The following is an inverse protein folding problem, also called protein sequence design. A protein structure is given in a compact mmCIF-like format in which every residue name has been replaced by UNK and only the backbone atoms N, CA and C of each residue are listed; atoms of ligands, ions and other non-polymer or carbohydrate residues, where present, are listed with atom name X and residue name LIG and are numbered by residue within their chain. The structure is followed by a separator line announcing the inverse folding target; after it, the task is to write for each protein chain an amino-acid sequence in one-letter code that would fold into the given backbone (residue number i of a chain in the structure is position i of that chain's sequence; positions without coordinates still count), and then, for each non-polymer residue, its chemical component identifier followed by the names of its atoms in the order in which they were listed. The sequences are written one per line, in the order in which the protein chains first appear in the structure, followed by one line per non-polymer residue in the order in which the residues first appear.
data_IF_819694555809
#
_entry.id   IF_819694555809
#
_cell.length_a   1.000
_cell.length_b   1.000
_cell.length_c   1.000
_cell.angle_alpha   90.00
_cell.angle_beta   90.00
_cell.angle_gamma   90.00
#
_symmetry.space_group_name_H-M   'P 1'
#
loop_
_entity.id
_entity.type
_entity.pdbx_description
1 polymer ?
#
# COMPACT_ATOMS: atom_id res chain seq x y z
N UNK A 1 10.83 25.62 19.87
CA UNK A 1 11.60 24.04 19.08
C UNK A 1 10.62 22.60 19.58
N UNK A 2 9.74 22.30 18.58
CA UNK A 2 9.22 21.26 18.90
C UNK A 2 10.18 20.21 18.90
N UNK A 3 10.40 19.65 19.68
CA UNK A 3 11.09 18.41 19.54
C UNK A 3 10.86 17.16 18.61
N UNK A 4 11.22 17.78 17.27
CA UNK A 4 10.66 16.71 15.87
C UNK A 4 10.96 15.13 16.39
N UNK A 5 10.14 14.03 16.67
CA UNK A 5 9.96 13.19 17.44
C UNK A 5 10.26 12.11 16.01
N UNK A 6 11.42 11.19 16.43
CA UNK A 6 11.85 10.83 15.99
C UNK A 6 11.21 9.36 15.08
N UNK A 7 11.06 9.28 13.61
CA UNK A 7 9.74 8.54 13.68
C UNK A 7 10.69 6.97 14.02
N UNK A 8 9.24 5.98 14.15
CA UNK A 8 9.18 4.92 14.38
C UNK A 8 10.01 3.84 13.02
N UNK A 9 9.83 4.55 12.00
CA UNK A 9 10.10 3.58 10.78
C UNK A 9 11.89 4.15 10.40
N UNK A 10 12.30 3.01 10.25
CA UNK A 10 13.61 3.27 9.60
C UNK A 10 13.63 2.89 8.04
N UNK A 11 12.56 2.41 7.55
CA UNK A 11 12.63 1.78 5.88
C UNK A 11 11.39 2.21 5.64
N UNK A 12 10.58 2.52 4.49
CA UNK A 12 9.35 2.59 4.04
C UNK A 12 9.57 1.60 2.72
N UNK A 13 8.76 0.92 1.96
CA UNK A 13 8.77 0.66 1.13
C UNK A 13 7.28 1.16 -0.16
N UNK A 14 7.63 1.88 -1.12
CA UNK A 14 6.97 2.36 -1.50
C UNK A 14 6.49 1.60 -2.86
N UNK A 15 5.28 1.44 -3.15
CA UNK A 15 4.71 1.07 -4.32
C UNK A 15 4.21 2.06 -5.42
N UNK A 16 4.44 2.32 -6.54
CA UNK A 16 4.04 3.11 -7.53
C UNK A 16 4.57 2.76 -8.84
N UNK A 17 3.38 3.49 -9.58
CA UNK A 17 3.93 3.59 -11.57
C UNK A 17 5.07 3.44 -11.43
N UNK A 18 5.87 3.13 -12.54
CA UNK A 18 6.85 2.84 -13.83
C UNK A 18 6.08 4.41 -14.60
N UNK A 19 5.27 4.62 -15.21
CA UNK A 19 4.42 5.87 -15.67
C UNK A 19 4.49 6.86 -15.03
N UNK A 20 4.79 8.04 -15.33
CA UNK A 20 4.32 9.34 -14.26
C UNK A 20 3.34 9.98 -14.08
N UNK A 21 1.66 9.20 -14.46
CA UNK A 21 0.18 9.42 -14.94
C UNK A 21 0.16 10.79 -15.89
N UNK A 22 -1.20 10.97 -16.08
CA UNK A 22 -1.47 11.57 -16.98
C UNK A 22 -1.18 13.53 -16.06
N UNK A 23 -1.53 13.48 -14.64
CA UNK A 23 -1.48 14.50 -14.46
C UNK A 23 -0.83 15.19 -13.22
N UNK A 24 0.21 16.32 -12.86
CA UNK A 24 1.61 16.34 -12.68
C UNK A 24 1.39 16.79 -11.32
N UNK A 25 -0.30 16.68 -10.25
CA UNK A 25 -0.09 16.09 -8.94
C UNK A 25 0.17 14.84 -9.06
N UNK A 26 0.15 14.03 -9.43
CA UNK A 26 0.97 12.71 -9.03
C UNK A 26 2.98 12.71 -9.10
N UNK A 27 2.96 13.08 -10.09
CA UNK A 27 4.72 13.29 -9.67
C UNK A 27 5.27 14.49 -8.77
N UNK A 28 4.01 15.34 -8.42
CA UNK A 28 4.49 16.22 -7.37
C UNK A 28 3.53 15.36 -5.83
N UNK A 29 3.27 14.31 -5.78
CA UNK A 29 3.18 13.52 -4.60
C UNK A 29 3.76 12.80 -4.72
N UNK A 30 4.53 12.59 -5.66
CA UNK A 30 6.01 11.21 -5.20
C UNK A 30 7.38 11.95 -4.86
N UNK A 31 7.27 13.25 -5.40
CA UNK A 31 8.48 14.04 -4.68
C UNK A 31 8.17 14.57 -3.04
N UNK A 32 6.93 14.83 -3.19
CA UNK A 32 6.82 15.51 -1.69
C UNK A 32 6.46 13.80 -0.48
N UNK A 33 6.28 13.10 -1.26
CA UNK A 33 6.63 11.94 -0.67
C UNK A 33 8.09 11.59 -0.29
N UNK A 34 8.97 11.71 -1.40
CA UNK A 34 10.22 11.26 -0.89
C UNK A 34 10.90 12.69 0.29
N UNK A 35 10.52 13.63 0.32
CA UNK A 35 10.50 14.77 1.16
C UNK A 35 9.96 14.27 2.41
N UNK A 36 9.31 13.98 2.48
CA UNK A 36 8.67 13.77 3.59
C UNK A 36 9.46 12.22 4.31
N UNK A 37 9.81 11.21 3.83
CA UNK A 37 10.85 10.54 4.09
C UNK A 37 12.19 11.06 4.48
N UNK A 38 12.88 11.59 3.78
CA UNK A 38 13.99 12.32 3.89
C UNK A 38 13.86 13.46 5.29
N UNK A 39 12.74 14.42 5.89
CA UNK A 39 12.62 15.07 6.85
C UNK A 39 12.72 13.86 7.81
N UNK A 40 12.08 12.86 7.85
CA UNK A 40 11.73 12.32 9.22
C UNK A 40 13.15 10.85 9.12
N UNK A 41 14.11 10.87 8.55
CA UNK A 41 15.13 10.41 8.16
C UNK A 41 15.16 8.51 7.90
N UNK A 42 13.85 9.06 7.66
CA UNK A 42 13.56 7.72 6.87
C UNK A 42 14.29 7.06 5.41
N UNK A 43 14.75 6.04 5.17
CA UNK A 43 15.11 5.03 3.62
C UNK A 43 13.83 4.66 2.80
N UNK A 44 13.84 4.45 1.43
CA UNK A 44 13.40 3.60 0.82
C UNK A 44 14.14 2.40 -0.09
N UNK A 45 12.46 1.75 0.42
CA UNK A 45 12.80 0.77 -0.45
C UNK A 45 11.77 0.78 -1.63
N UNK A 46 12.04 0.35 -2.55
CA UNK A 46 10.69 0.55 -4.09
C UNK A 46 11.38 -1.01 -5.10
N UNK A 47 10.85 -0.81 -6.19
CA UNK A 47 10.72 -1.89 -7.23
C UNK A 47 12.09 -1.68 -8.21
N UNK A 48 12.72 -0.52 -7.82
CA UNK A 48 14.47 -0.27 -8.68
C UNK A 48 13.93 0.62 -10.39
N UNK A 49 12.79 0.65 -10.43
CA UNK A 49 12.87 1.64 -11.92
C UNK A 49 13.75 2.50 -11.81
N UNK A 50 13.53 3.37 -12.64
CA UNK A 50 14.21 4.45 -13.12
C UNK A 50 13.46 6.03 -13.85
N UNK A 51 12.22 5.47 -14.08
CA UNK A 51 11.41 6.47 -14.55
C UNK A 51 9.86 6.28 -13.78
N UNK A 52 9.10 6.94 -14.35
CA UNK A 52 7.53 7.17 -13.54
C UNK A 52 7.93 7.79 -12.54
N UNK A 53 6.72 7.47 -11.52
CA UNK A 53 6.68 7.61 -10.11
C UNK A 53 7.88 7.31 -9.44
N UNK A 54 8.45 5.94 -9.63
CA UNK A 54 9.72 5.51 -9.66
C UNK A 54 10.85 6.59 -8.97
N UNK A 55 11.15 6.71 -10.28
CA UNK A 55 12.44 7.50 -10.61
C UNK A 55 12.11 8.93 -9.73
N UNK A 56 10.87 9.08 -9.36
CA UNK A 56 10.64 10.66 -9.08
C UNK A 56 10.74 10.07 -7.59
N UNK A 57 10.11 9.40 -6.54
CA UNK A 57 10.38 9.21 -5.27
C UNK A 57 11.59 8.79 -4.81
N UNK A 58 12.30 7.84 -6.08
CA UNK A 58 13.73 7.33 -5.43
C UNK A 58 14.68 8.76 -5.74
N UNK A 59 14.90 9.19 -6.50
CA UNK A 59 15.32 10.67 -6.92
C UNK A 59 15.38 11.49 -5.82
N UNK A 60 14.07 12.00 -5.40
CA UNK A 60 13.84 12.80 -4.35
C UNK A 60 14.59 12.20 -2.47
N UNK A 61 13.96 11.05 -2.50
CA UNK A 61 15.15 10.34 -1.41
C UNK A 61 16.47 10.35 -1.23
N UNK A 62 17.24 9.77 -2.28
CA UNK A 62 18.60 10.11 -2.33
C UNK A 62 19.38 11.66 -2.90
N UNK A 63 18.61 12.27 -3.35
CA UNK A 63 19.09 13.75 -3.12
C UNK A 63 18.91 14.35 -1.95
N UNK A 64 17.81 13.70 -0.67
CA UNK A 64 18.08 14.08 0.29
C UNK A 64 18.90 13.40 1.52
N UNK A 65 19.69 12.73 0.81
CA UNK A 65 20.78 11.68 1.67
C UNK A 65 20.22 10.55 2.40
N UNK A 66 18.76 9.77 2.49
CA UNK A 66 18.74 8.70 2.43
C UNK A 66 19.31 7.71 1.84
N UNK A 67 18.88 6.57 2.03
CA UNK A 67 19.37 4.91 1.37
C UNK A 67 18.21 4.77 0.39
N UNK A 68 18.64 4.31 -0.46
CA UNK A 68 17.60 4.23 -1.79
C UNK A 68 18.28 2.44 -1.97
N UNK A 69 16.95 1.47 -1.93
CA UNK A 69 17.21 -0.11 -2.15
C UNK A 69 15.95 -0.61 -3.07
N UNK A 70 16.59 -0.32 -4.48
CA UNK A 70 15.70 -0.76 -5.71
C UNK A 70 16.14 -2.38 -5.60
N UNK A 71 14.65 -3.39 -5.77
CA UNK A 71 14.36 -4.37 -5.52
C UNK A 71 14.33 -4.90 -7.00
N UNK A 72 14.46 -5.31 -7.78
CA UNK A 72 13.90 -5.70 -9.17
C UNK A 72 14.67 -7.32 -9.50
N UNK A 73 13.62 -7.72 -10.53
CA UNK A 73 14.19 -9.19 -11.16
C UNK A 73 15.19 -8.86 -12.31
N UNK A 74 15.91 -10.08 -12.73
CA UNK A 74 17.04 -9.19 -13.39
C UNK A 74 16.58 -9.45 -14.93
N UNK A 75 15.16 -9.57 -14.83
CA UNK A 75 14.37 -9.82 -16.50
C UNK A 75 14.04 -8.91 -16.72
N UNK A 76 13.73 -7.49 -15.94
CA UNK A 76 12.85 -6.65 -15.82
C UNK A 76 14.16 -5.19 -15.99
N UNK A 77 15.53 -5.75 -15.44
CA UNK A 77 16.07 -4.09 -15.50
C UNK A 77 16.51 -3.85 -16.72
N UNK A 78 16.70 -4.34 -17.94
CA UNK A 78 16.80 -3.59 -19.21
C UNK A 78 15.46 -2.71 -19.44
N UNK A 79 14.26 -2.90 -19.06
CA UNK A 79 12.95 -2.25 -19.34
C UNK A 79 12.91 -1.15 -18.64
N UNK A 80 12.81 -1.53 -16.80
CA UNK A 80 12.64 -0.37 -16.14
C UNK A 80 13.76 0.39 -15.23
N UNK A 81 15.13 -0.33 -16.06
CA UNK A 81 16.32 0.81 -15.58
C UNK A 81 16.69 1.71 -17.12
N UNK A 82 16.44 2.93 -17.31
CA UNK A 82 17.18 3.41 -18.24
C UNK A 82 18.11 4.28 -17.86
N UNK A 83 19.66 4.33 -17.81
CA UNK A 83 20.37 5.35 -17.63
C UNK A 83 21.19 4.37 -16.03
N UNK A 84 21.88 5.47 -15.26
CA UNK A 84 22.18 5.17 -14.48
C UNK A 84 21.01 4.68 -12.87
N UNK A 85 21.61 4.10 -11.97
CA UNK A 85 20.59 3.69 -11.21
C UNK A 85 21.17 4.55 -10.30
N UNK A 86 19.38 4.73 -9.29
CA UNK A 86 19.44 5.53 -7.98
C UNK A 86 19.57 4.75 -6.68
N UNK A 87 20.67 4.96 -5.94
CA UNK A 87 21.03 4.10 -4.71
C UNK A 87 21.74 2.89 -5.24
N UNK A 88 20.99 1.82 -4.44
CA UNK A 88 21.34 0.47 -4.32
C UNK A 88 20.60 -0.54 -4.97
N UNK A 89 20.82 -1.27 -6.02
CA UNK A 89 20.31 -2.42 -6.88
C UNK A 89 20.49 -3.24 -6.19
N UNK A 90 19.18 -4.28 -5.60
CA UNK A 90 19.49 -5.88 -5.51
C UNK A 90 18.47 -6.62 -6.48
N UNK A 91 19.36 -7.14 -7.47
CA UNK A 91 18.65 -8.05 -8.67
C UNK A 91 18.69 -9.17 -7.81
N UNK A 92 16.97 -9.98 -8.06
CA UNK A 92 16.34 -10.95 -7.91
C UNK A 92 15.98 -12.09 -9.00
N UNK A 93 15.72 -13.23 -8.71
CA UNK A 93 15.37 -13.93 -9.80
C UNK A 93 14.10 -13.78 -10.52
N UNK A 94 13.02 -13.85 -9.26
CA UNK A 94 11.70 -13.60 -10.00
C UNK A 94 10.75 -12.54 -9.26
N UNK A 95 9.50 -12.36 -9.71
CA UNK A 95 8.57 -11.25 -8.75
C UNK A 95 8.50 -12.33 -7.34
N UNK A 96 8.44 -13.33 -7.08
CA UNK A 96 8.10 -13.64 -5.63
C UNK A 96 8.66 -12.97 -4.79
N UNK A 97 10.48 -13.27 -5.31
CA UNK A 97 11.86 -12.85 -4.77
C UNK A 97 11.20 -11.60 -4.42
N UNK A 98 11.17 -10.64 -5.35
CA UNK A 98 11.21 -9.52 -5.21
C UNK A 98 10.03 -8.17 -4.41
N UNK A 99 8.86 -9.19 -4.18
CA UNK A 99 7.80 -8.56 -3.06
C UNK A 99 8.57 -9.29 -2.00
N UNK A 100 8.96 -10.72 -1.80
CA UNK A 100 9.39 -11.06 -0.30
C UNK A 100 10.38 -10.27 -0.37
N UNK A 101 11.42 -10.03 -0.86
CA UNK A 101 12.43 -9.05 0.07
C UNK A 101 12.32 -7.46 0.02
N UNK A 102 11.32 -6.92 -0.83
CA UNK A 102 10.83 -5.53 -0.37
C UNK A 102 10.02 -5.89 0.84
N UNK A 103 9.11 -6.54 0.89
CA UNK A 103 8.47 -6.77 2.32
C UNK A 103 9.23 -6.92 3.49
N UNK A 104 10.42 -7.98 3.49
CA UNK A 104 11.23 -8.12 4.36
C UNK A 104 11.96 -7.05 4.72
N UNK A 105 12.39 -6.10 3.70
CA UNK A 105 13.34 -4.71 3.67
C UNK A 105 12.65 -3.85 4.48
N UNK A 106 11.50 -3.17 4.72
CA UNK A 106 10.47 -2.53 5.01
C UNK A 106 9.76 -2.81 6.25
N UNK A 107 9.23 -1.61 7.28
CA UNK A 107 8.63 -1.49 8.18
C UNK A 107 7.08 -1.17 8.48
N UNK A 108 7.26 -0.43 7.05
CA UNK A 108 5.46 0.21 6.59
C UNK A 108 5.59 -0.20 5.14
N UNK A 109 4.52 0.11 4.43
CA UNK A 109 4.21 0.36 2.90
C UNK A 109 3.25 1.47 2.58
N UNK A 110 3.27 1.93 1.74
CA UNK A 110 2.78 2.76 1.22
C UNK A 110 2.80 2.54 -0.66
N UNK A 111 1.26 2.60 -1.07
CA UNK A 111 1.39 2.96 -2.12
C UNK A 111 1.08 4.10 -2.91
N UNK A 112 1.74 4.84 -3.67
CA UNK A 112 1.77 6.16 -4.57
C UNK A 112 0.29 6.05 -6.30
N UNK A 113 -0.04 6.39 -6.70
CA UNK A 113 -0.54 5.92 -7.52
C UNK A 113 -0.30 5.37 -8.78
N UNK A 114 -0.85 4.51 -9.02
CA UNK A 114 0.05 3.05 -9.91
C UNK A 114 -1.42 2.14 -10.88
N UNK A 115 -0.41 1.50 -12.01
CA UNK A 115 -1.43 0.50 -12.33
C UNK A 115 -1.87 -0.89 -11.68
N UNK A 116 -1.57 -2.13 -12.28
CA UNK A 116 -1.43 -3.21 -11.97
C UNK A 116 -0.64 -3.54 -11.08
N UNK A 117 0.59 -3.57 -11.24
CA UNK A 117 1.35 -4.47 -10.94
C UNK A 117 1.59 -3.18 -8.98
N UNK A 118 1.28 -2.16 -9.32
CA UNK A 118 0.91 -1.22 -7.57
C UNK A 118 -0.12 -1.71 -6.84
N UNK A 119 -0.87 -2.32 -7.77
CA UNK A 119 -1.92 -2.82 -6.90
C UNK A 119 -1.85 -4.48 -6.65
N UNK A 120 -1.30 -5.34 -7.27
CA UNK A 120 -0.54 -6.63 -6.81
C UNK A 120 -0.03 -6.28 -5.85
N UNK A 121 0.88 -5.99 -5.46
CA UNK A 121 1.78 -5.58 -4.45
C UNK A 121 1.17 -5.18 -3.08
N UNK A 122 0.37 -3.90 -3.27
CA UNK A 122 -0.57 -3.86 -2.14
C UNK A 122 -1.44 -4.56 -1.72
N UNK A 123 -2.77 -5.20 -2.41
CA UNK A 123 -3.49 -6.20 -2.00
C UNK A 123 -2.79 -7.65 -1.32
N UNK A 124 -1.55 -7.81 -2.23
CA UNK A 124 -0.33 -8.42 -1.22
C UNK A 124 -0.45 -8.29 0.41
N UNK A 125 0.58 -7.24 0.54
CA UNK A 125 0.63 -6.84 1.92
C UNK A 125 -0.17 -6.43 2.59
N UNK A 126 -1.85 -6.04 2.03
CA UNK A 126 -2.99 -6.15 2.90
C UNK A 126 -3.43 -7.74 3.39
N UNK A 127 -3.40 -8.24 2.26
CA UNK A 127 -3.38 -9.56 2.49
C UNK A 127 -2.99 -10.64 3.58
N UNK A 128 -1.46 -9.85 3.86
CA UNK A 128 -0.64 -10.92 4.60
C UNK A 128 -0.64 -9.77 6.11
N UNK A 129 -0.76 -8.79 6.16
CA UNK A 129 -1.27 -8.10 7.59
C UNK A 129 -2.85 -8.77 7.89
N UNK A 130 -3.63 -8.85 7.13
CA UNK A 130 -4.93 -9.71 7.44
C UNK A 130 -5.04 -10.90 7.96
N UNK A 131 -3.98 -11.83 7.34
CA UNK A 131 -3.44 -12.89 7.97
C UNK A 131 -2.39 -13.36 9.19
N UNK A 132 -2.28 -11.91 9.70
CA UNK A 132 -1.30 -12.19 10.63
C UNK A 132 0.12 -12.34 10.38
N UNK A 133 0.75 -12.47 8.99
CA UNK A 133 2.06 -12.25 8.92
C UNK A 133 3.03 -11.56 9.39
N UNK A 134 2.60 -10.29 8.95
CA UNK A 134 3.04 -8.97 9.53
C UNK A 134 2.11 -8.18 10.53
N UNK A 135 2.87 -7.42 10.88
CA UNK A 135 2.59 -6.00 11.53
C UNK A 135 2.59 -4.48 11.56
N UNK A 136 2.87 -4.29 9.84
CA UNK A 136 3.68 -3.33 9.17
C UNK A 136 2.73 -2.55 9.14
N UNK A 137 2.28 -1.15 9.03
CA UNK A 137 1.07 -0.52 8.25
C UNK A 137 1.30 -0.75 6.84
N UNK A 138 -0.02 0.02 6.35
CA UNK A 138 0.06 0.09 5.11
C UNK A 138 -1.10 1.24 4.39
N UNK A 139 0.05 2.06 4.24
CA UNK A 139 -0.85 3.74 3.01
C UNK A 139 -1.55 3.65 2.30
N UNK A 140 -2.33 4.38 1.64
CA UNK A 140 -2.40 4.94 0.19
C UNK A 140 -2.54 6.05 0.24
N UNK A 141 -1.19 6.87 -0.79
CA UNK A 141 -1.46 7.96 -1.13
C UNK A 141 -2.66 8.44 -2.27
N UNK A 142 -3.61 8.89 -1.33
CA UNK A 142 -5.02 9.42 -2.57
C UNK A 142 -5.21 10.40 -2.86
N UNK A 143 -3.82 10.83 -4.18
CA UNK A 143 -3.62 11.95 -4.50
C UNK A 143 -4.90 12.00 -5.55
N UNK A 144 -5.71 13.39 -5.23
CA UNK A 144 -6.79 13.78 -6.20
C UNK A 144 -7.90 12.79 -5.89
N UNK A 145 -7.95 11.63 -5.38
CA UNK A 145 -9.57 11.08 -5.32
C UNK A 145 -8.37 9.41 -5.88
N UNK A 146 -7.51 9.15 -6.15
CA UNK A 146 -6.91 8.31 -7.49
C UNK A 146 -7.54 6.77 -7.10
N UNK A 147 -7.58 6.37 -5.45
CA UNK A 147 -8.38 5.77 -5.12
C UNK A 147 -9.54 5.58 -4.41
N UNK A 148 -10.48 6.36 -5.10
CA UNK A 148 -11.33 6.41 -4.33
C UNK A 148 -12.42 5.41 -4.69
N UNK A 149 -12.65 4.71 -5.87
CA UNK A 149 -13.20 3.66 -6.34
C UNK A 149 -12.39 2.82 -5.64
N UNK A 150 -11.62 2.28 -5.56
CA UNK A 150 -11.13 1.25 -4.67
C UNK A 150 -11.35 0.63 -3.54
N UNK A 151 -11.39 2.14 -2.56
CA UNK A 151 -11.69 2.17 -1.36
C UNK A 151 -13.33 1.72 -1.23
N UNK A 152 -14.11 2.55 -2.07
CA UNK A 152 -15.14 1.75 -2.44
C UNK A 152 -15.47 0.70 -2.37
N UNK A 153 -15.27 -0.01 -3.52
CA UNK A 153 -14.89 -1.52 -3.66
C UNK A 153 -14.70 -2.49 -2.50
N UNK A 154 -13.41 -1.71 -1.84
CA UNK A 154 -13.48 -2.49 -0.52
C UNK A 154 -14.51 -2.49 0.95
N UNK A 155 -15.57 -1.14 0.82
CA UNK A 155 -16.24 -0.92 1.55
C UNK A 155 -17.46 -1.74 1.33
N UNK A 156 -17.53 -2.10 0.11
CA UNK A 156 -18.92 -2.75 -0.39
C UNK A 156 -18.59 -4.49 -0.19
N UNK A 157 -17.16 -4.57 -0.21
CA UNK A 157 -16.59 -6.02 0.35
C UNK A 157 -17.14 -6.08 1.44
N UNK A 158 -17.42 -5.29 2.24
CA UNK A 158 -17.28 -4.96 3.68
C UNK A 158 -18.64 -5.60 3.95
N UNK A 159 -19.58 -4.74 3.06
CA UNK A 159 -21.11 -4.53 3.26
C UNK A 159 -21.66 -6.16 2.98
N UNK A 160 -20.92 -6.75 1.55
CA UNK A 160 -20.95 -8.25 1.55
C UNK A 160 -20.78 -9.25 2.21
N UNK A 161 -19.69 -8.87 3.06
CA UNK A 161 -19.28 -9.90 3.94
C UNK A 161 -17.95 -10.74 3.61
N UNK A 162 -17.40 -10.34 2.74
CA UNK A 162 -15.94 -10.96 2.29
C UNK A 162 -14.24 -10.26 3.04
N UNK A 163 -15.01 -8.94 3.64
CA UNK A 163 -13.68 -8.28 4.39
C UNK A 163 -14.35 -8.03 5.72
N UNK A 164 -13.73 -8.29 7.16
CA UNK A 164 -14.55 -7.51 8.22
C UNK A 164 -13.82 -6.31 8.25
N UNK A 165 -15.29 -5.88 9.01
CA UNK A 165 -14.39 -4.59 9.25
C UNK A 165 -12.76 -4.37 10.10
N UNK A 166 -12.74 -4.47 11.12
CA UNK A 166 -11.21 -4.98 11.72
C UNK A 166 -10.07 -5.01 10.31
N UNK A 167 -10.57 -5.87 9.23
CA UNK A 167 -9.50 -5.82 8.43
C UNK A 167 -9.65 -4.93 6.79
N UNK A 168 -10.53 -3.87 7.37
CA UNK A 168 -10.87 -2.65 6.41
C UNK A 168 -10.08 -1.91 6.65
N UNK A 169 -9.73 -1.79 7.84
CA UNK A 169 -8.83 -0.92 9.01
C UNK A 169 -7.68 -0.89 8.58
N UNK A 170 -6.96 -1.83 7.96
CA UNK A 170 -5.46 -2.19 7.69
C UNK A 170 -5.22 -1.03 7.03
N UNK A 171 -5.90 -0.81 6.10
CA UNK A 171 -5.26 0.40 4.94
C UNK A 171 -5.37 1.49 5.79
N UNK A 172 -4.51 2.70 6.19
CA UNK A 172 -4.41 3.96 6.08
C UNK A 172 -4.68 4.95 5.09
N UNK A 173 -5.48 5.61 4.74
CA UNK A 173 -5.53 6.62 3.51
C UNK A 173 -5.44 8.25 3.94
N UNK A 174 -4.73 8.77 3.02
CA UNK A 174 -4.51 10.32 3.24
C UNK A 174 -4.84 10.71 1.50
N UNK A 175 -5.01 12.06 1.80
CA UNK A 175 -4.92 12.81 0.00
C UNK A 175 -3.15 13.74 0.08
N UNK A 176 -2.66 13.94 0.94
CA UNK A 176 -1.20 14.57 0.88
C UNK A 176 0.17 13.61 1.90
N UNK A 177 1.29 13.83 1.25
CA UNK A 177 1.87 12.75 1.92
C UNK A 177 2.49 12.66 3.73
N UNK A 178 2.73 14.25 4.03
CA UNK A 178 2.52 14.79 5.17
C UNK A 178 1.66 14.19 6.16
N UNK A 179 0.53 14.26 5.79
CA UNK A 179 -1.13 13.64 6.62
C UNK A 179 -0.79 11.66 6.87
N UNK A 180 -0.61 11.48 5.44
CA UNK A 180 -0.32 10.06 5.25
C UNK A 180 0.85 9.32 6.34
N UNK A 181 2.41 9.77 6.34
CA UNK A 181 3.50 9.67 6.97
C UNK A 181 3.22 9.74 8.30
N UNK A 182 2.43 11.02 8.93
CA UNK A 182 1.74 11.11 10.01
C UNK A 182 0.93 10.40 11.06
N UNK A 183 -0.19 9.53 10.01
CA UNK A 183 -0.95 8.69 10.28
C UNK A 183 -0.42 7.63 10.39
N UNK A 184 0.45 7.19 9.70
CA UNK A 184 1.24 5.61 9.99
C UNK A 184 2.03 5.84 11.46
N UNK A 185 2.47 6.63 11.40
CA UNK A 185 3.53 6.81 12.95
C UNK A 185 2.27 6.51 14.37
N UNK A 186 1.12 6.66 13.67
CA UNK A 186 0.07 6.29 15.01
C UNK A 186 0.12 4.77 15.31
N UNK A 187 -0.07 3.93 16.14
CA UNK A 187 0.26 2.72 16.61
C UNK A 187 -1.56 2.35 16.35
N UNK A 188 -1.49 1.24 15.90
CA UNK A 188 -2.68 0.66 15.78
C UNK A 188 -3.49 0.37 16.84
N UNK A 189 -3.11 0.35 17.94
CA UNK A 189 -4.10 0.45 19.41
C UNK A 189 -4.36 1.92 19.88
N UNK A 190 -3.41 2.79 19.53
CA UNK A 190 -4.24 3.78 19.73
C UNK A 190 -5.48 4.43 18.70
N UNK A 191 -5.27 4.07 17.42
CA UNK A 191 -6.40 4.40 16.75
C UNK A 191 -7.78 3.64 16.43
N UNK A 192 -7.57 2.90 17.23
CA UNK A 192 -8.96 2.27 18.18
C UNK A 192 -9.87 3.03 19.28
N UNK A 193 -9.13 3.47 20.04
CA UNK A 193 -9.26 4.19 21.25
C UNK A 193 -9.84 5.58 20.38
N UNK A 194 -8.88 6.64 19.57
CA UNK A 194 -9.65 7.72 18.93
C UNK A 194 -10.96 7.68 18.53
N UNK A 195 -11.42 6.59 17.70
CA UNK A 195 -12.45 6.44 16.96
C UNK A 195 -13.48 6.14 17.71
N UNK A 196 -13.53 5.45 18.66
CA UNK A 196 -14.51 5.10 19.35
C UNK A 196 -14.49 6.27 20.76
N UNK A 197 -13.73 7.04 21.01
CA UNK A 197 -14.07 8.36 21.51
C UNK A 197 -14.93 9.49 20.76
N UNK A 198 -14.52 9.59 19.41
CA UNK A 198 -15.03 10.31 18.09
C UNK A 198 -16.49 9.85 18.27
N UNK A 199 -16.75 8.91 18.02
CA UNK A 199 -18.13 7.86 18.10
C UNK A 199 -18.94 8.38 19.37
N UNK A 200 -18.35 8.30 20.25
CA UNK A 200 -19.23 8.83 21.67
C UNK A 200 -19.78 10.77 21.62
N UNK A 201 -18.86 11.28 20.59
CA UNK A 201 -18.75 12.73 21.10
C UNK A 201 -19.50 13.04 20.21
N UNK A 202 -20.05 12.48 18.77
CA UNK A 202 -21.08 12.84 17.87
C UNK A 202 -22.36 12.08 18.14
N UNK A 203 -22.65 11.22 19.41
CA UNK A 203 -23.43 11.08 20.09
C UNK A 203 -24.38 12.13 20.85
N UNK A 204 -23.13 12.64 21.59
CA UNK A 204 -23.61 13.93 22.55
C UNK A 204 -23.84 15.13 21.50
N UNK A 205 -24.77 15.96 21.60
CA UNK A 205 -25.01 17.28 21.13
C UNK A 205 -23.93 18.21 21.82
N UNK A 206 -23.04 18.77 20.91
CA UNK A 206 -21.56 19.73 21.45
C UNK A 206 -22.85 21.06 21.44
N UNK A 207 -23.05 21.13 22.22
CA UNK A 207 -23.41 23.00 22.08
C UNK A 207 -21.84 23.29 22.82
N UNK A 208 -21.34 24.11 21.77
CA UNK A 208 -20.13 24.97 21.78
C UNK A 208 -20.38 26.12 22.33
N UNK A 209 -20.78 26.53 24.11
CA UNK A 209 -20.96 28.43 24.45
C UNK A 209 -19.66 28.35 24.47
N UNK A 210 -19.09 29.79 23.69
CA UNK A 210 -18.07 30.35 23.81
C UNK A 210 -18.75 31.07 25.24
N UNK A 211 -17.63 30.93 26.60
CA UNK A 211 -17.62 31.89 27.34
C UNK A 211 -16.33 33.15 27.37
N UNK A 212 -17.33 34.28 26.66
CA UNK A 212 -15.89 35.19 26.95
C UNK A 212 -17.06 35.86 28.02
N UNK A 213 -16.01 35.97 29.35
CA UNK A 213 -15.92 36.97 30.34
C UNK A 213 -15.34 38.42 30.36
N UNK A 214 -16.36 39.21 30.57
CA UNK A 214 -15.93 40.30 31.31
C UNK A 214 -17.59 41.26 31.73
N UNK A 215 -18.17 41.76 33.17
CA UNK A 215 -18.01 42.54 33.50
C UNK A 215 -19.84 42.87 33.42
N UNK A 216 -20.38 43.16 34.53
CA UNK A 216 -21.04 43.47 35.50
C UNK A 216 -22.75 43.70 34.92
N UNK A 217 -23.47 43.20 36.57
CA UNK A 217 -24.63 44.13 36.57
C UNK A 217 -25.71 42.72 36.86
N UNK A 218 -26.28 42.64 38.14
CA UNK A 218 -27.74 41.91 38.58
C UNK A 218 -28.79 42.51 38.00
N UNK A 219 -29.87 42.17 37.74
CA UNK A 219 -31.37 42.29 38.32
C UNK A 219 -32.51 41.19 37.80
N UNK A 220 -33.34 40.55 38.37
CA UNK A 220 -34.77 40.63 38.08
C UNK A 220 -35.23 38.93 38.15
N UNK A 221 -36.11 39.00 38.81
CA UNK A 221 -36.99 37.24 39.33
C UNK A 221 -38.09 37.64 38.23
N UNK A 222 -38.73 36.13 38.34
CA UNK A 222 -40.26 35.34 38.44
C UNK A 222 -40.43 35.08 36.66
N UNK A 223 -41.47 34.27 36.80
CA UNK A 223 -42.42 34.09 35.66
C UNK A 223 -42.42 32.42 35.49
N UNK A 224 -42.52 31.50 35.97
CA UNK A 224 -43.71 30.91 35.91
C UNK A 224 -44.51 30.08 34.15
N UNK A 225 -44.92 29.37 34.23
CA UNK A 225 -46.07 28.23 33.19
C UNK A 225 -45.71 26.91 32.96
N UNK A 226 -46.85 26.27 33.49
CA UNK A 226 -47.64 24.86 33.31
C UNK A 226 -46.65 23.68 32.32
N UNK A 227 -46.24 22.85 32.76
CA UNK A 227 -47.23 21.73 33.46
C UNK A 227 -47.95 20.46 32.23
N UNK A 228 -47.12 19.66 32.17
CA UNK A 228 -48.31 18.46 31.69
C UNK A 228 -46.99 17.16 32.93
N UNK A 229 -48.40 15.90 33.12
CA UNK A 229 -47.81 14.67 33.67
C UNK A 229 -48.17 13.97 32.82
N UNK A 230 -47.72 12.78 32.62
CA UNK A 230 -48.23 11.62 32.18
C UNK A 230 -47.35 10.68 32.64
N UNK A 231 -47.84 9.36 33.10
CA UNK A 231 -47.44 8.40 33.95
C UNK A 231 -46.94 7.08 32.91
N UNK A 232 -45.81 6.51 33.72
CA UNK A 232 -46.22 5.19 33.45
C UNK A 232 -44.72 4.74 32.56
N UNK A 233 -44.06 3.52 31.96
CA UNK A 233 -44.33 2.51 33.12
C UNK A 233 -42.54 1.86 33.01
N UNK A 234 -42.13 1.76 34.15
CA UNK A 234 -41.18 0.52 34.61
C UNK A 234 -41.09 -0.54 34.25
N UNK A 235 -39.53 -1.16 32.89
CA UNK A 235 -39.44 -1.94 31.98
C UNK A 235 -38.19 -2.79 33.58
N UNK A 236 -38.38 -3.80 34.51
CA UNK A 236 -37.27 -4.30 34.77
C UNK A 236 -37.21 -5.20 33.57
N UNK A 237 -35.37 -5.09 33.78
CA UNK A 237 -34.58 -6.03 32.84
C UNK A 237 -34.27 -7.24 33.64
N UNK A 238 -34.67 -8.50 33.54
CA UNK A 238 -34.18 -8.97 34.76
C UNK A 238 -33.18 -10.23 33.82
N UNK A 239 -32.19 -10.23 35.35
CA UNK A 239 -31.10 -10.91 35.38
C UNK A 239 -31.48 -12.64 34.96
N UNK A 240 -31.48 -13.48 33.69
CA UNK A 240 -31.29 -14.68 33.84
C UNK A 240 -29.56 -15.16 33.61
N UNK A 241 -29.06 -16.16 34.69
CA UNK A 241 -27.86 -17.05 34.41
C UNK A 241 -28.37 -17.74 34.58
N UNK A 242 -28.04 -18.70 33.58
CA UNK A 242 -27.54 -20.41 33.48
C UNK A 242 -26.12 -20.58 32.76
N UNK A 243 -25.20 -21.24 33.06
CA UNK A 243 -24.79 -22.30 34.18
C UNK A 243 -24.93 -23.52 33.41
N UNK A 244 -24.04 -24.46 32.41
CA UNK A 244 -23.61 -25.07 32.57
C UNK A 244 -22.04 -25.33 32.73
N UNK A 245 -21.68 -26.31 33.39
CA UNK A 245 -20.41 -26.70 33.82
C UNK A 245 -20.55 -28.30 32.96
N UNK A 246 -19.37 -28.64 32.51
CA UNK A 246 -19.21 -30.04 32.36
C UNK A 246 -17.62 -30.58 31.42
N UNK A 247 -17.17 -30.88 32.61
CA UNK A 247 -15.75 -31.53 33.17
C UNK A 247 -15.37 -32.97 32.40
N UNK A 248 -14.56 -32.63 31.55
CA UNK A 248 -13.51 -33.82 31.26
C UNK A 248 -12.45 -33.68 30.59
N UNK A 249 -11.25 -34.19 31.58
CA UNK A 249 -10.17 -34.19 31.56
C UNK A 249 -9.89 -35.36 29.92
N UNK A 250 -8.35 -35.16 29.26
CA UNK A 250 -7.89 -36.15 28.19
C UNK A 250 -6.28 -35.89 27.83
N UNK A 251 -5.30 -36.24 28.44
CA UNK A 251 -4.40 -36.40 27.81
C UNK A 251 -3.97 -36.87 26.52
N UNK A 252 -3.08 -36.18 25.50
CA UNK A 252 -2.68 -37.14 24.51
C UNK A 252 -1.42 -36.88 24.37
N UNK A 253 -0.02 -37.11 24.61
CA UNK A 253 1.27 -37.02 24.52
C UNK A 253 1.54 -37.02 22.93
N UNK A 254 2.26 -36.03 22.60
CA UNK A 254 3.52 -36.62 21.59
C UNK A 254 3.18 -37.47 20.23
N UNK A 255 3.32 -37.01 19.04
CA UNK A 255 3.93 -37.67 18.00
C UNK A 255 5.09 -37.23 17.23
N UNK A 256 6.28 -37.63 17.28
CA UNK A 256 6.94 -37.05 16.10
C UNK A 256 7.15 -37.89 14.96
N UNK A 257 6.89 -36.73 13.59
CA UNK A 257 7.18 -37.72 12.96
C UNK A 257 8.54 -37.56 12.71
N UNK A 258 9.46 -38.61 12.70
CA UNK A 258 10.40 -39.58 12.13
C UNK A 258 10.45 -39.27 10.60
N UNK A 259 11.56 -38.75 10.06
CA UNK A 259 11.65 -38.89 7.84
C UNK A 259 12.83 -40.11 8.55
N UNK A 260 12.45 -40.99 8.25
CA UNK A 260 13.35 -42.48 8.09
C UNK A 260 13.92 -42.93 6.30
N UNK A 261 15.38 -42.56 6.35
CA UNK A 261 16.26 -42.74 5.32
C UNK A 261 16.16 -44.33 4.41
N UNK A 262 16.22 -43.29 3.22
CA UNK A 262 15.86 -44.80 2.16
C UNK A 262 16.76 -44.66 0.81
N UNK A 263 18.13 -44.41 1.05
CA UNK A 263 18.76 -44.45 -0.17
C UNK A 263 19.11 -45.95 -0.75
N UNK A 264 18.96 -46.10 -2.62
CA UNK A 264 19.71 -47.54 -2.30
C UNK A 264 19.95 -47.11 -4.25
N UNK A 265 20.99 -47.13 -4.74
CA UNK A 265 21.87 -47.06 -6.08
C UNK A 265 21.29 -47.74 -6.79
N UNK A 266 21.25 -46.98 -8.46
CA UNK A 266 22.55 -47.92 -9.52
C UNK A 266 21.78 -48.03 -10.71
N UNK A 267 22.18 -47.88 -11.71
CA UNK A 267 22.43 -48.31 -13.05
C UNK A 267 22.43 -47.04 -14.22
N UNK A 268 23.95 -46.78 -14.35
CA UNK A 268 24.62 -46.50 -15.44
C UNK A 268 24.59 -47.58 -16.55
N UNK A 269 24.17 -47.52 -18.19
CA UNK A 269 24.68 -48.02 -19.19
C UNK A 269 25.05 -47.23 -20.14
N UNK A 270 25.98 -47.50 -21.05
CA UNK A 270 26.33 -46.12 -21.99
C UNK A 270 26.47 -47.42 -23.36
N UNK A 271 26.15 -47.00 -24.22
CA UNK A 271 26.15 -47.15 -25.89
C UNK A 271 26.06 -45.96 -26.97
N UNK A 272 26.69 -45.58 -27.60
CA UNK A 272 26.51 -44.81 -28.73
C UNK A 272 26.36 -46.02 -29.54
N UNK A 273 26.81 -45.46 -31.29
CA UNK A 273 26.88 -44.18 -32.07
C UNK A 273 26.50 -44.61 -33.32
N UNK A 274 25.48 -43.22 -33.95
CA UNK A 274 25.35 -43.40 -35.37
C UNK A 274 25.23 -42.27 -36.36
N UNK A 275 25.55 -42.06 -37.32
CA UNK A 275 26.55 -40.93 -38.28
C UNK A 275 24.82 -40.38 -38.90
N UNK A 276 25.44 -39.06 -39.97
CA UNK A 276 24.65 -38.78 -41.40
C UNK A 276 23.57 -37.10 -40.90
N UNK A 277 23.94 -36.53 -41.39
CA UNK A 277 24.64 -36.10 -42.65
C UNK A 277 23.66 -35.20 -43.48
N UNK A 278 23.70 -34.20 -43.60
CA UNK A 278 23.11 -33.28 -44.61
C UNK A 278 22.61 -31.90 -44.50
N UNK A 279 23.17 -30.98 -44.64
CA UNK A 279 22.64 -29.65 -45.75
C UNK A 279 21.07 -29.30 -45.95
N UNK A 280 21.01 -27.84 -46.25
CA UNK A 280 19.79 -27.51 -46.43
C UNK A 280 18.99 -26.01 -45.95
N UNK A 281 19.90 -25.02 -45.87
CA UNK A 281 19.65 -23.83 -47.10
C UNK A 281 18.31 -23.14 -46.27
N UNK A 282 18.49 -21.81 -46.05
CA UNK A 282 17.92 -20.56 -45.51
C UNK A 282 17.14 -19.82 -47.14
N UNK A 283 15.96 -19.91 -47.24
CA UNK A 283 16.15 -18.19 -48.19
C UNK A 283 15.23 -17.40 -47.29
N UNK A 284 15.92 -15.77 -47.61
CA UNK A 284 15.22 -14.63 -47.12
C UNK A 284 14.05 -14.31 -48.10
N UNK A 285 13.23 -13.41 -47.79
CA UNK A 285 12.16 -12.87 -48.78
C UNK A 285 12.91 -11.36 -48.60
N UNK A 286 13.13 -11.03 -49.65
CA UNK A 286 13.70 -9.87 -50.31
C UNK A 286 12.56 -8.99 -50.87
N UNK A 287 12.83 -7.83 -50.89
CA UNK A 287 11.89 -6.82 -51.27
C UNK A 287 11.68 -6.33 -53.03
N UNK A 288 10.49 -6.03 -53.32
CA UNK A 288 10.46 -5.95 -54.62
C UNK A 288 9.84 -4.55 -54.82
N UNK A 289 10.27 -3.55 -55.66
CA UNK A 289 10.92 -1.97 -55.98
C UNK A 289 9.93 -2.43 -57.43
N UNK A 290 9.22 -1.11 -57.43
CA UNK A 290 8.73 -0.39 -59.10
C UNK A 290 7.75 0.78 -58.48
N UNK A 291 7.66 2.15 -58.97
CA UNK A 291 8.59 2.76 -60.08
C UNK A 291 8.02 4.31 -59.56
N UNK A 292 8.86 5.30 -59.54
CA UNK A 292 9.79 5.91 -60.85
C UNK A 292 9.17 7.13 -61.85
N UNK A 293 9.31 8.54 -61.47
CA UNK A 293 9.43 9.17 -62.38
C UNK A 293 9.73 10.70 -61.77
N UNK A 294 10.19 11.26 -61.66
CA UNK A 294 11.09 12.70 -61.79
C UNK A 294 10.55 13.65 -62.67
N UNK A 295 10.45 14.89 -62.13
CA UNK A 295 9.67 16.11 -62.90
C UNK A 295 9.88 17.19 -62.43
N UNK A 296 10.28 18.21 -62.42
CA UNK A 296 10.72 19.87 -62.33
C UNK A 296 9.46 20.72 -62.76
N UNK A 297 9.98 22.32 -61.72
CA UNK A 297 9.58 23.47 -62.28
C UNK A 297 8.41 23.96 -61.28
N UNK A 298 8.23 24.91 -60.41
CA UNK A 298 8.65 25.82 -60.92
C UNK A 298 7.48 26.93 -61.34
N UNK A 299 6.82 27.96 -60.63
CA UNK A 299 6.29 28.65 -60.50
C UNK A 299 5.27 29.35 -59.50
N UNK A 300 5.60 30.98 -59.09
CA UNK A 300 4.60 31.55 -57.98
C UNK A 300 3.41 32.06 -58.87
N UNK A 301 2.44 32.12 -58.53
CA UNK A 301 1.42 33.49 -58.25
C UNK A 301 0.37 33.75 -57.23
N UNK A 302 0.04 34.88 -57.45
CA UNK A 302 -1.01 35.31 -55.59
C UNK A 302 -2.08 34.78 -56.51
N UNK A 303 -2.74 35.08 -55.49
CA UNK A 303 -3.88 35.74 -54.95
C UNK A 303 -4.73 35.13 -53.60
#
# INVERSE_FOLDING_TARGET
MEMEKESRFKRICVFCGSSSGKKPSYQEAAVDLGKQLVERRIDLVYGGGSVGLMGLVSQAVHDGGRHVLGVIPRTLMPREITGETVGEVRAVSDMHQRKAEMARQADAFIALPGGYGTLEELLEVITWAQLGIHRKPVGLLNVEGYYNSLLSFLDKAVDEGFISQTARRIIVSAPTAKQLVLELEIEPHQRGEAEEGLGKLAGEEIVLQVEIAEGGEEVGREGAGEGVVAEAESLQIGHAGEGFGGELAGEAHSGEVELDDGGVVGGAVDAGPGAGGGTGEVPEEDAAAHGGAEGEEGGATKM
#
